data_IF_579600517573
#
_entry.id   IF_579600517573
#
_cell.length_a   1.000
_cell.length_b   1.000
_cell.length_c   1.000
_cell.angle_alpha   90.00
_cell.angle_beta   90.00
_cell.angle_gamma   90.00
#
_symmetry.space_group_name_H-M   'P 1'
#
loop_
_entity.id
_entity.type
_entity.pdbx_description
1 polymer ?
#
# COMPACT_ATOMS: atom_id res chain seq x y z
N UNK A 1 1.95 -24.92 12.89
CA UNK A 1 1.08 -25.18 13.55
C UNK A 1 -0.17 -25.85 13.53
N UNK A 2 0.11 -26.35 12.49
CA UNK A 2 -1.05 -26.89 11.22
C UNK A 2 -2.42 -25.48 11.62
N UNK A 3 -2.50 -24.44 11.86
CA UNK A 3 -3.35 -23.40 11.94
C UNK A 3 -2.62 -21.96 11.22
N UNK A 4 -1.65 -21.27 11.30
CA UNK A 4 -1.16 -20.21 11.00
C UNK A 4 -0.35 -20.89 9.62
N UNK A 5 -0.40 -19.83 9.02
CA UNK A 5 -0.04 -20.31 7.22
C UNK A 5 1.64 -20.27 7.96
N UNK A 6 2.09 -20.90 7.09
CA UNK A 6 3.76 -20.55 6.25
C UNK A 6 3.66 -19.51 5.31
N UNK A 7 5.01 -18.96 5.16
CA UNK A 7 5.22 -18.09 3.82
C UNK A 7 4.69 -18.13 3.10
N UNK A 8 4.64 -19.32 2.34
CA UNK A 8 4.02 -19.75 1.30
C UNK A 8 2.57 -19.92 1.32
N UNK A 9 1.86 -20.60 2.67
CA UNK A 9 0.21 -20.31 2.71
C UNK A 9 0.03 -18.66 2.72
N UNK A 10 0.77 -17.89 3.37
CA UNK A 10 0.30 -16.48 3.12
C UNK A 10 0.69 -15.91 1.56
N UNK A 11 1.66 -16.39 0.93
CA UNK A 11 1.45 -16.08 -0.85
C UNK A 11 0.18 -16.17 -1.13
N UNK A 12 -0.53 -17.26 -0.93
CA UNK A 12 -1.43 -17.69 -1.88
C UNK A 12 -2.43 -16.89 -1.27
N UNK A 13 -2.90 -16.72 -0.17
CA UNK A 13 -3.53 -15.55 0.29
C UNK A 13 -3.72 -14.31 -0.01
N UNK A 14 -2.27 -13.61 -0.40
CA UNK A 14 -1.93 -12.66 -0.30
C UNK A 14 -1.99 -12.23 -1.91
N UNK A 15 -1.92 -13.41 -3.05
CA UNK A 15 -2.56 -13.30 -4.59
C UNK A 15 -4.15 -12.91 -4.96
N UNK A 16 -4.69 -14.05 -3.77
CA UNK A 16 -6.17 -13.95 -4.15
C UNK A 16 -6.62 -12.92 -3.55
N UNK A 17 -6.17 -12.20 -2.30
CA UNK A 17 -6.89 -10.88 -1.94
C UNK A 17 -6.25 -9.63 -3.36
N UNK A 18 -5.52 -9.55 -3.98
CA UNK A 18 -5.11 -8.58 -4.78
C UNK A 18 -5.74 -8.94 -5.92
N UNK A 19 -5.45 -10.26 -6.67
CA UNK A 19 -6.54 -10.33 -7.85
C UNK A 19 -8.30 -10.03 -7.23
N UNK A 20 -8.74 -10.23 -6.02
CA UNK A 20 -10.37 -9.90 -5.72
C UNK A 20 -10.31 -8.25 -5.81
N UNK A 21 -9.69 -7.52 -4.99
CA UNK A 21 -9.67 -6.32 -4.58
C UNK A 21 -9.25 -5.66 -6.09
N UNK A 22 -8.47 -6.12 -6.93
CA UNK A 22 -8.83 -5.76 -8.35
C UNK A 22 -9.66 -5.25 -9.24
N UNK A 23 -10.14 -7.12 -9.18
CA UNK A 23 -11.87 -7.18 -9.73
C UNK A 23 -12.83 -6.02 -9.05
N UNK A 24 -13.08 -5.47 -7.98
CA UNK A 24 -13.74 -4.71 -7.33
C UNK A 24 -13.09 -3.15 -7.82
N UNK A 25 -11.81 -2.99 -8.69
CA UNK A 25 -11.45 -1.40 -8.97
C UNK A 25 -10.31 -1.26 -8.31
N UNK A 26 -10.00 -2.01 -7.10
CA UNK A 26 -9.26 -1.56 -6.06
C UNK A 26 -7.75 -1.98 -6.40
N UNK A 27 -6.93 -1.00 -6.94
CA UNK A 27 -5.16 -1.90 -7.73
C UNK A 27 -4.15 -1.16 -6.57
N UNK A 28 -3.06 -1.57 -6.24
CA UNK A 28 -1.85 -0.64 -5.93
C UNK A 28 -1.71 -0.09 -7.04
N UNK A 29 -1.38 -0.03 -8.04
CA UNK A 29 -1.04 1.16 -9.05
C UNK A 29 -2.21 2.11 -9.44
N UNK A 30 -3.06 2.09 -8.72
CA UNK A 30 -4.11 3.09 -8.65
C UNK A 30 -4.74 3.81 -7.25
N UNK A 31 -4.46 2.73 -6.15
CA UNK A 31 -3.96 3.86 -4.94
C UNK A 31 -2.96 4.94 -5.09
N UNK A 32 -3.16 6.21 -4.41
CA UNK A 32 -2.86 7.13 -4.55
C UNK A 32 -1.90 6.60 -2.92
N UNK A 33 -0.32 7.20 -2.62
CA UNK A 33 0.17 7.22 -1.16
C UNK A 33 -0.79 8.62 -0.82
N UNK A 34 -0.87 7.91 0.49
CA UNK A 34 -1.51 8.70 1.79
C UNK A 34 -0.52 9.97 1.83
N UNK A 35 0.93 9.53 1.43
CA UNK A 35 1.96 10.59 1.73
C UNK A 35 2.67 10.83 0.58
N UNK A 36 3.80 12.08 1.03
CA UNK A 36 4.75 12.58 -0.22
C UNK A 36 5.61 11.35 -0.55
N UNK A 37 5.98 11.25 -1.58
CA UNK A 37 7.08 10.08 -2.13
C UNK A 37 8.21 11.02 -1.20
N UNK A 38 9.18 10.13 -0.88
CA UNK A 38 10.81 10.33 -0.34
C UNK A 38 11.36 11.80 -1.26
N UNK A 39 10.91 11.09 -2.67
CA UNK A 39 11.55 12.59 -3.83
C UNK A 39 10.48 13.05 -4.30
N UNK A 40 9.72 13.27 -3.30
CA UNK A 40 8.51 14.67 -3.74
C UNK A 40 8.61 15.13 -2.63
N UNK A 41 9.52 15.04 -1.70
CA UNK A 41 9.81 16.35 -0.48
C UNK A 41 10.93 17.04 -0.78
N UNK A 42 10.25 18.23 -0.74
CA UNK A 42 11.44 19.61 -0.76
C UNK A 42 12.04 19.49 0.14
N UNK A 43 13.37 19.10 0.18
CA UNK A 43 14.73 19.19 0.96
C UNK A 43 14.88 20.19 1.94
N UNK A 44 14.72 21.87 1.24
CA UNK A 44 14.47 23.03 2.01
C UNK A 44 13.05 23.28 3.07
N UNK A 45 12.42 22.73 2.36
CA UNK A 45 10.91 22.89 3.38
C UNK A 45 10.22 21.27 3.22
N UNK A 46 10.44 20.53 3.91
CA UNK A 46 10.10 19.64 3.74
C UNK A 46 8.38 18.78 4.49
N UNK A 47 8.26 20.26 5.19
CA UNK A 47 7.07 20.49 5.82
C UNK A 47 5.60 20.41 5.21
N UNK A 48 6.04 21.53 3.93
CA UNK A 48 5.00 22.12 2.89
C UNK A 48 4.70 20.66 1.89
N UNK A 49 5.33 19.71 1.97
CA UNK A 49 5.02 18.27 1.07
C UNK A 49 4.04 17.43 1.73
N UNK A 50 3.86 17.69 3.09
CA UNK A 50 2.86 17.18 3.89
C UNK A 50 1.71 17.80 3.84
N UNK A 51 0.07 17.11 3.25
CA UNK A 51 -1.19 17.76 3.12
C UNK A 51 -1.37 17.80 4.85
N UNK A 52 -1.92 19.12 5.38
CA UNK A 52 -3.13 19.02 6.51
C UNK A 52 -3.84 17.93 6.78
N UNK A 53 -3.40 16.92 8.00
CA UNK A 53 -4.43 15.69 7.98
C UNK A 53 -5.68 16.30 9.21
N UNK A 54 -6.78 16.54 8.61
CA UNK A 54 -8.17 17.04 9.43
C UNK A 54 -8.89 15.37 10.19
#
# INVERSE_FOLDING_TARGET
DGLHLTADGNKVVFDELVETLKKEGLSVASLPSDLPLLSEIDPRDPLKSFPDTK
#
